data_IF_333157176318
#
_entry.id   IF_333157176318
#
_cell.length_a   1.000
_cell.length_b   1.000
_cell.length_c   1.000
_cell.angle_alpha   90.00
_cell.angle_beta   90.00
_cell.angle_gamma   90.00
#
_symmetry.space_group_name_H-M   'P 1'
#
loop_
_entity.id
_entity.type
_entity.pdbx_description
1 polymer ?
#
# COMPACT_ATOMS: atom_id res chain seq x y z
N UNK A 1 18.44 4.95 12.41
CA UNK A 1 19.61 3.96 11.52
C UNK A 1 18.35 2.56 11.33
N UNK A 2 18.38 2.61 9.59
CA UNK A 2 17.37 1.78 9.13
C UNK A 2 17.96 -0.05 9.74
N UNK A 3 17.03 -0.70 10.54
CA UNK A 3 17.69 -2.16 10.52
C UNK A 3 17.04 -2.86 9.70
N UNK A 4 18.04 -3.38 8.65
CA UNK A 4 17.78 -4.45 7.42
C UNK A 4 17.49 -5.66 8.23
N UNK A 5 16.42 -6.22 8.72
CA UNK A 5 16.58 -8.14 8.63
C UNK A 5 16.05 -8.56 7.44
N UNK A 6 17.13 -8.86 6.98
CA UNK A 6 17.16 -9.67 5.66
C UNK A 6 16.14 -11.34 6.78
N UNK A 7 15.28 -11.41 6.51
CA UNK A 7 14.90 -13.04 7.06
C UNK A 7 14.78 -13.82 6.01
N UNK A 8 15.42 -14.81 6.13
CA UNK A 8 15.58 -15.98 5.17
C UNK A 8 14.08 -16.62 5.23
N UNK A 9 13.65 -16.83 3.85
CA UNK A 9 12.02 -16.98 3.66
C UNK A 9 11.66 -18.60 4.78
N UNK A 10 10.92 -18.50 5.46
CA UNK A 10 10.39 -19.50 6.23
C UNK A 10 8.94 -19.42 5.56
N UNK A 11 8.26 -19.89 4.71
CA UNK A 11 6.97 -19.89 4.12
C UNK A 11 6.76 -21.40 4.63
N UNK A 12 5.81 -21.67 6.18
CA UNK A 12 5.02 -23.05 6.12
C UNK A 12 3.63 -22.45 6.97
N UNK A 13 2.67 -22.25 5.83
CA UNK A 13 1.11 -22.57 6.27
C UNK A 13 0.58 -23.58 4.86
N UNK A 14 0.47 -24.51 5.21
CA UNK A 14 -0.46 -24.95 4.22
C UNK A 14 -1.67 -24.87 3.82
N UNK A 15 -2.12 -24.02 2.46
CA UNK A 15 -3.58 -24.09 2.95
C UNK A 15 -3.62 -24.48 1.41
N UNK A 16 -4.28 -25.72 1.21
CA UNK A 16 -4.23 -26.59 0.06
C UNK A 16 -4.69 -25.49 -1.30
N UNK A 17 -3.86 -25.17 -1.77
CA UNK A 17 -3.96 -25.08 -3.57
C UNK A 17 -3.90 -25.81 -4.36
N UNK A 18 -5.02 -25.73 -4.81
CA UNK A 18 -5.14 -26.79 -6.20
C UNK A 18 -4.36 -26.16 -7.22
N UNK A 19 -3.87 -27.23 -7.66
CA UNK A 19 -2.87 -26.64 -9.21
C UNK A 19 -3.47 -26.44 -10.30
N UNK A 20 -4.75 -25.36 -10.37
CA UNK A 20 -5.17 -24.72 -11.35
C UNK A 20 -3.85 -23.29 -11.49
N UNK A 21 -3.07 -23.23 -13.21
CA UNK A 21 -2.29 -22.00 -13.27
C UNK A 21 -2.42 -21.09 -12.08
N UNK A 22 -1.48 -21.03 -11.63
CA UNK A 22 -1.19 -20.04 -10.33
C UNK A 22 -1.74 -18.48 -10.71
N UNK A 23 -2.73 -18.19 -10.59
CA UNK A 23 -3.05 -17.00 -11.05
C UNK A 23 -2.85 -15.95 -9.79
N UNK A 24 -2.28 -14.70 -10.10
CA UNK A 24 -1.58 -13.91 -9.29
C UNK A 24 -2.41 -13.71 -8.33
N UNK A 25 -1.89 -13.29 -6.84
CA UNK A 25 -2.30 -13.07 -6.37
C UNK A 25 -3.51 -11.68 -6.38
N UNK A 26 -4.06 -11.85 -5.81
CA UNK A 26 -5.02 -10.41 -5.55
C UNK A 26 -4.42 -9.48 -4.70
N UNK A 27 -4.52 -7.55 -5.06
CA UNK A 27 -4.30 -6.82 -3.96
C UNK A 27 -4.89 -7.44 -2.55
N UNK A 28 -6.08 -7.40 -2.53
CA UNK A 28 -6.12 -8.43 -0.67
C UNK A 28 -5.56 -9.41 -0.20
N UNK A 29 -5.49 -10.28 -1.32
CA UNK A 29 -4.24 -11.47 -0.58
C UNK A 29 -3.15 -10.52 0.01
N UNK A 30 -2.45 -9.49 -0.95
CA UNK A 30 -1.36 -9.50 -0.50
C UNK A 30 -1.03 -8.45 0.86
N UNK A 31 -2.08 -7.84 0.79
CA UNK A 31 -2.64 -7.40 2.08
C UNK A 31 -2.73 -8.02 3.13
N UNK A 32 -3.75 -9.38 3.10
CA UNK A 32 -3.92 -9.81 3.99
C UNK A 32 -2.67 -10.30 4.81
N UNK A 33 -1.32 -11.11 3.68
CA UNK A 33 -0.17 -11.21 3.95
C UNK A 33 0.14 -10.45 4.78
N UNK A 34 0.46 -9.22 4.76
CA UNK A 34 1.72 -7.93 5.36
C UNK A 34 0.72 -7.79 6.70
N UNK A 35 -0.86 -7.94 6.88
CA UNK A 35 -1.56 -7.23 8.22
C UNK A 35 -1.16 -8.74 8.54
N UNK A 36 -1.10 -9.91 8.35
CA UNK A 36 -1.19 -11.38 9.23
C UNK A 36 0.61 -10.98 9.94
N UNK A 37 1.28 -10.65 9.04
CA UNK A 37 2.82 -10.94 9.11
C UNK A 37 3.17 -9.89 10.20
N UNK A 38 2.61 -8.54 9.92
CA UNK A 38 2.54 -7.12 10.71
C UNK A 38 2.42 -7.36 12.34
N UNK A 39 1.60 -8.68 12.67
CA UNK A 39 0.42 -8.59 13.46
C UNK A 39 -0.48 -8.06 13.86
N UNK A 40 -1.34 -7.68 12.88
CA UNK A 40 -1.94 -6.24 12.49
C UNK A 40 -1.42 -4.29 12.92
N UNK A 41 -1.52 -3.88 12.75
CA UNK A 41 -1.98 -2.42 12.21
C UNK A 41 -2.45 -1.60 10.81
N UNK A 42 -1.90 -0.57 10.76
CA UNK A 42 -2.84 0.29 9.66
C UNK A 42 -1.87 0.04 8.26
N UNK A 43 -2.68 -0.28 7.08
CA UNK A 43 -1.97 -0.55 5.95
C UNK A 43 -1.72 1.50 5.71
N UNK A 44 -0.59 1.53 5.78
CA UNK A 44 -0.22 2.86 5.27
C UNK A 44 0.23 3.51 3.59
N UNK A 45 0.28 2.49 2.89
CA UNK A 45 1.06 2.52 1.58
C UNK A 45 0.65 0.99 1.53
N UNK A 46 0.17 1.09 -0.23
CA UNK A 46 -0.18 -0.27 -1.28
C UNK A 46 0.66 0.34 -2.67
N UNK A 47 1.62 -0.36 -2.70
CA UNK A 47 1.63 -0.11 -4.15
C UNK A 47 1.94 -1.42 -5.14
N UNK A 48 1.84 -1.06 -6.65
CA UNK A 48 2.32 -2.40 -7.32
C UNK A 48 3.47 -2.11 -8.06
N UNK A 49 4.68 -2.38 -7.94
CA UNK A 49 5.67 -2.36 -8.76
C UNK A 49 6.50 -3.36 -9.47
N UNK A 50 7.51 -3.08 -10.60
CA UNK A 50 8.42 -4.10 -10.64
C UNK A 50 9.13 -3.89 -11.04
N UNK A 51 10.45 -4.93 -9.94
CA UNK A 51 11.72 -4.88 -9.85
C UNK A 51 12.28 -6.04 -10.46
N UNK A 52 13.11 -6.08 -10.87
CA UNK A 52 14.46 -7.02 -11.36
C UNK A 52 13.73 -7.57 -11.98
N UNK A 53 12.51 -7.29 -13.54
CA UNK A 53 11.06 -8.15 -13.79
C UNK A 53 10.51 -8.87 -13.66
N UNK A 54 10.42 -8.20 -11.88
CA UNK A 54 9.36 -9.53 -11.73
C UNK A 54 8.63 -8.55 -11.26
N UNK A 55 7.11 -8.75 -11.06
CA UNK A 55 5.93 -7.87 -10.34
C UNK A 55 5.73 -8.06 -8.73
N UNK A 56 6.04 -7.09 -7.75
CA UNK A 56 5.98 -6.88 -6.62
C UNK A 56 4.67 -6.19 -5.90
N UNK A 57 3.97 -6.12 -4.49
CA UNK A 57 3.19 -5.67 -4.18
C UNK A 57 4.22 -4.47 -2.86
N UNK A 58 4.59 -3.49 -2.64
CA UNK A 58 4.60 -3.19 -1.94
C UNK A 58 4.12 -2.64 -0.72
N UNK A 59 3.81 -2.86 0.35
CA UNK A 59 2.55 -2.69 1.52
C UNK A 59 3.83 -1.97 2.77
N UNK A 60 3.29 -0.61 2.80
CA UNK A 60 3.62 -0.47 4.70
C UNK A 60 2.23 -0.69 5.50
N UNK A 61 2.76 -1.02 6.33
CA UNK A 61 1.89 -1.31 7.65
C UNK A 61 2.77 -0.49 8.99
N UNK A 62 1.88 0.60 9.45
CA UNK A 62 2.05 0.81 10.87
C UNK A 62 1.35 0.72 12.25
N UNK A 63 2.32 -0.10 12.60
CA UNK A 63 2.45 -0.99 13.92
C UNK A 63 2.54 0.08 15.08
N UNK A 64 1.85 0.94 15.84
CA UNK A 64 2.05 1.78 17.04
C UNK A 64 3.16 2.83 16.23
N UNK A 65 4.71 2.97 16.72
CA UNK A 65 5.32 3.72 16.25
C UNK A 65 6.43 2.96 15.17
N UNK A 66 6.16 1.79 14.95
CA UNK A 66 6.68 0.76 14.15
C UNK A 66 6.36 0.77 12.61
N UNK A 67 6.86 1.11 11.48
CA UNK A 67 6.52 0.94 10.17
C UNK A 67 7.34 -0.50 9.75
N UNK A 68 6.40 -0.89 9.29
CA UNK A 68 6.79 -2.51 8.58
C UNK A 68 6.87 -2.26 6.95
N UNK A 69 7.60 -2.46 6.12
CA UNK A 69 7.68 -2.45 4.65
C UNK A 69 7.95 -3.93 4.30
N UNK A 70 7.16 -4.51 3.51
CA UNK A 70 6.82 -5.30 3.18
C UNK A 70 6.67 -5.47 1.29
N UNK A 71 7.58 -6.32 0.50
CA UNK A 71 7.48 -6.24 -0.68
C UNK A 71 7.34 -7.84 -0.97
N UNK A 72 6.30 -8.34 -1.71
CA UNK A 72 5.52 -9.17 -1.61
C UNK A 72 5.28 -9.78 -3.60
N UNK A 73 6.28 -10.59 -3.49
CA UNK A 73 5.86 -11.45 -4.97
C UNK A 73 4.46 -11.63 -5.47
N UNK A 74 3.78 -11.08 -6.51
CA UNK A 74 2.69 -10.39 -6.73
C UNK A 74 2.02 -12.28 -7.59
N UNK A 75 2.90 -13.22 -7.88
CA UNK A 75 2.46 -14.13 -8.38
C UNK A 75 2.58 -15.35 -7.38
N UNK A 76 3.57 -15.38 -6.01
CA UNK A 76 3.62 -16.29 -5.06
C UNK A 76 3.38 -16.78 -3.90
N UNK A 77 3.07 -14.98 -3.68
CA UNK A 77 2.62 -14.46 -2.29
C UNK A 77 3.66 -14.40 -1.57
N UNK A 78 4.94 -15.08 -1.70
CA UNK A 78 6.06 -14.75 -0.98
C UNK A 78 6.44 -13.42 -0.64
N UNK A 79 6.80 -13.11 0.37
CA UNK A 79 7.30 -12.14 1.20
C UNK A 79 9.07 -12.25 0.66
N UNK A 80 9.26 -11.39 0.08
CA UNK A 80 10.79 -11.12 -1.00
C UNK A 80 11.42 -10.08 -0.08
N UNK A 81 11.24 -9.09 0.82
CA UNK A 81 11.73 -8.49 1.57
C UNK A 81 10.78 -7.98 2.58
N UNK A 82 11.31 -7.63 3.84
CA UNK A 82 10.76 -6.73 4.98
C UNK A 82 12.10 -6.26 5.53
N UNK A 83 11.52 -4.57 5.70
CA UNK A 83 12.42 -3.54 6.38
C UNK A 83 11.27 -2.77 7.51
N UNK A 84 11.96 -3.11 8.45
CA UNK A 84 11.19 -2.21 9.80
C UNK A 84 11.86 -0.73 10.22
N UNK A 85 11.21 0.11 10.77
CA UNK A 85 11.47 1.17 10.70
C UNK A 85 10.68 2.22 12.25
N UNK A 86 11.57 2.13 13.22
CA UNK A 86 10.92 3.28 14.19
C UNK A 86 10.64 3.93 13.92
N UNK A 87 9.03 4.89 14.10
CA UNK A 87 8.95 6.38 13.59
C UNK A 87 9.33 7.03 14.95
N UNK A 88 10.07 7.82 15.23
CA UNK A 88 9.75 9.26 15.92
C UNK A 88 8.81 9.94 16.26
N UNK A 89 7.53 9.48 17.15
CA UNK A 89 6.29 10.25 16.84
C UNK A 89 7.08 11.85 17.59
N UNK A 90 7.01 12.48 16.72
CA UNK A 90 6.90 14.29 17.13
C UNK A 90 6.10 14.30 17.02
N UNK A 91 5.35 14.41 18.49
CA UNK A 91 3.90 15.32 19.30
C UNK A 91 3.09 15.54 18.24
N UNK A 92 2.14 14.76 17.61
CA UNK A 92 1.06 15.69 17.19
C UNK A 92 0.03 14.27 17.17
N UNK A 93 -0.97 14.69 17.84
CA UNK A 93 -2.05 13.52 18.04
C UNK A 93 -2.92 13.96 17.14
N UNK A 94 -2.57 14.06 15.50
CA UNK A 94 -3.16 14.27 14.38
C UNK A 94 -3.93 12.84 14.22
N UNK A 95 -5.34 12.90 14.03
CA UNK A 95 -6.26 11.35 14.13
C UNK A 95 -5.50 10.30 12.91
N UNK A 96 -4.74 9.65 13.13
CA UNK A 96 -4.29 8.58 11.95
C UNK A 96 -5.18 7.86 11.28
N UNK A 97 -6.69 7.70 12.20
CA UNK A 97 -7.50 7.24 11.67
C UNK A 97 -8.31 7.67 10.45
N UNK A 98 -8.22 7.33 9.64
CA UNK A 98 -9.07 7.81 7.98
C UNK A 98 -10.60 7.50 8.35
N UNK A 99 -11.18 8.21 7.85
CA UNK A 99 -12.82 7.80 8.15
C UNK A 99 -13.24 6.65 7.26
N UNK A 100 -12.88 6.86 5.19
CA UNK A 100 -13.35 6.52 4.59
C UNK A 100 -12.13 5.52 4.69
N UNK A 101 -12.47 4.12 3.33
CA UNK A 101 -11.79 3.29 3.50
C UNK A 101 -10.82 3.89 2.15
N UNK A 102 -9.85 2.77 2.19
CA UNK A 102 -8.75 2.66 1.15
C UNK A 102 -9.52 2.88 -0.39
N UNK A 103 -10.38 1.27 -0.27
CA UNK A 103 -11.00 1.26 -1.64
C UNK A 103 -11.61 2.14 -1.89
N UNK A 104 -12.10 2.77 -0.68
CA UNK A 104 -12.97 4.24 -1.06
C UNK A 104 -12.28 5.27 -1.91
N UNK A 105 -11.38 5.43 -1.69
CA UNK A 105 -10.07 6.36 -1.97
C UNK A 105 -9.39 6.18 -3.30
N UNK A 106 -9.46 4.53 -3.71
CA UNK A 106 -9.25 4.00 -4.99
C UNK A 106 -10.06 4.16 -6.17
N UNK A 107 -11.63 4.05 -5.37
CA UNK A 107 -12.69 4.00 -5.99
C UNK A 107 -12.97 5.44 -6.80
N UNK A 108 -12.74 6.53 -5.88
CA UNK A 108 -13.08 8.13 -5.97
C UNK A 108 -11.95 8.67 -7.15
N UNK A 109 -10.70 8.16 -7.04
CA UNK A 109 -9.55 8.66 -8.02
C UNK A 109 -9.97 7.67 -9.46
N UNK A 110 -10.26 6.33 -9.30
CA UNK A 110 -10.56 5.51 -10.59
C UNK A 110 -11.72 6.84 -11.13
N UNK A 111 -12.89 6.79 -10.74
CA UNK A 111 -13.87 7.71 -10.89
C UNK A 111 -13.36 8.75 -11.45
N UNK A 112 -12.75 9.27 -10.94
CA UNK A 112 -12.06 10.57 -11.64
C UNK A 112 -10.84 10.70 -12.58
N UNK A 113 -10.83 9.43 -13.33
CA UNK A 113 -9.36 9.29 -14.17
C UNK A 113 -10.48 8.97 -15.02
N UNK A 114 -9.82 9.26 -16.44
CA UNK A 114 -9.95 8.23 -17.80
C UNK A 114 -9.74 7.11 -18.05
N UNK A 115 -10.27 6.18 -17.59
CA UNK A 115 -10.30 4.85 -17.25
C UNK A 115 -8.42 4.54 -17.38
N UNK A 116 -7.93 4.98 -16.29
CA UNK A 116 -6.64 4.96 -15.69
C UNK A 116 -6.72 3.36 -14.88
N UNK A 117 -5.45 3.22 -14.74
CA UNK A 117 -5.09 1.90 -14.10
C UNK A 117 -4.60 2.90 -12.49
N UNK A 118 -5.04 2.04 -11.59
CA UNK A 118 -4.53 1.73 -10.33
C UNK A 118 -3.04 1.29 -9.93
N UNK A 119 -2.03 2.21 -9.43
CA UNK A 119 -0.92 2.17 -9.03
C UNK A 119 -0.10 2.29 -7.81
N UNK A 120 -0.57 3.41 -7.03
CA UNK A 120 -0.41 3.69 -5.91
C UNK A 120 -1.56 4.24 -4.53
N UNK A 121 -1.26 4.26 -3.66
CA UNK A 121 -2.05 4.65 -2.81
C UNK A 121 -1.18 4.74 -1.09
N UNK A 122 -1.36 6.22 -0.90
CA UNK A 122 -0.69 6.49 0.43
C UNK A 122 -1.29 7.38 1.25
N UNK A 123 -1.25 6.86 2.45
CA UNK A 123 -2.22 7.67 3.46
C UNK A 123 -0.73 8.70 4.29
N UNK A 124 -0.88 10.10 4.22
CA UNK A 124 0.24 10.61 4.61
C UNK A 124 -0.59 12.40 5.35
N UNK A 125 0.32 12.62 5.98
CA UNK A 125 -0.67 14.36 6.35
C UNK A 125 0.24 15.34 5.25
N UNK A 126 -1.10 15.94 4.44
CA UNK A 126 -0.14 16.99 3.75
C UNK A 126 -0.74 18.04 4.39
N UNK A 127 0.08 19.26 4.79
CA UNK A 127 -0.64 20.16 5.64
C UNK A 127 -1.70 20.09 6.86
N UNK A 128 -0.97 19.13 7.53
CA UNK A 128 -1.85 18.64 8.78
C UNK A 128 -3.22 18.17 8.40
N UNK A 129 -3.59 17.96 7.32
CA UNK A 129 -4.94 17.29 6.68
C UNK A 129 -4.43 15.57 6.68
N UNK A 130 -5.28 14.81 6.72
CA UNK A 130 -4.76 12.88 6.95
C UNK A 130 -5.39 13.13 5.46
N UNK A 131 -4.95 12.88 4.12
CA UNK A 131 -4.80 12.52 3.00
C UNK A 131 -4.50 10.93 2.42
N UNK A 132 -5.29 10.69 1.47
CA UNK A 132 -4.49 9.55 0.31
C UNK A 132 -4.32 10.17 -0.63
N UNK A 133 -3.17 9.80 -0.78
CA UNK A 133 -2.39 10.22 -2.22
C UNK A 133 -2.73 9.30 -3.13
N UNK A 134 -3.47 8.84 -4.04
CA UNK A 134 -3.06 8.08 -5.33
C UNK A 134 -2.91 8.56 -6.32
N UNK A 135 -2.04 7.86 -6.98
CA UNK A 135 -1.47 7.44 -8.16
C UNK A 135 -2.54 6.56 -9.29
N UNK A 136 -2.92 6.73 -10.30
CA UNK A 136 -3.76 6.57 -11.74
C UNK A 136 -2.32 6.47 -12.49
N UNK A 137 -2.10 5.63 -13.13
CA UNK A 137 -1.45 5.22 -14.77
C UNK A 137 -2.33 6.13 -15.38
N UNK A 138 -2.29 6.93 -16.19
CA UNK A 138 -3.23 7.40 -17.24
C UNK A 138 -3.06 7.50 -18.94
N UNK A 139 -2.38 6.48 -19.59
CA UNK A 139 -1.44 6.55 -20.66
C UNK A 139 -0.14 6.27 -20.92
N UNK A 140 0.45 7.57 -20.93
CA UNK A 140 2.09 7.72 -20.49
C UNK A 140 2.39 9.30 -19.43
N UNK A 141 1.14 8.97 -18.76
CA UNK A 141 1.31 10.15 -17.50
C UNK A 141 0.61 9.47 -16.57
N UNK A 142 1.16 9.96 -14.85
CA UNK A 142 0.34 9.29 -14.30
C UNK A 142 0.14 11.29 -13.57
N UNK A 143 -1.32 10.44 -12.90
CA UNK A 143 -2.56 11.21 -12.47
C UNK A 143 -2.16 10.81 -10.64
N UNK A 144 -1.97 12.28 -10.09
CA UNK A 144 -1.98 12.44 -8.33
C UNK A 144 -3.50 13.10 -8.34
N UNK A 145 -3.93 11.86 -7.18
CA UNK A 145 -5.48 12.68 -6.66
C UNK A 145 -5.09 12.75 -5.41
N UNK A 146 -5.25 13.84 -4.84
CA UNK A 146 -5.26 13.80 -3.20
C UNK A 146 -6.72 13.90 -2.36
N UNK A 147 -7.09 12.91 -1.66
CA UNK A 147 -8.10 13.06 -1.41
C UNK A 147 -8.22 12.77 -0.04
N UNK A 148 -9.12 14.04 1.16
CA UNK A 148 -9.56 13.88 1.74
C UNK A 148 -9.59 12.63 2.51
N UNK A 149 -8.94 12.21 3.41
CA UNK A 149 -9.44 10.62 4.23
C UNK A 149 -10.60 10.93 5.06
N UNK A 150 -11.29 11.72 5.78
CA UNK A 150 -12.44 11.99 6.30
C UNK A 150 -13.72 11.74 5.24
N UNK A 151 -13.14 12.67 4.76
CA UNK A 151 -14.45 13.28 4.06
C UNK A 151 -15.15 12.40 2.34
N UNK A 152 -13.74 11.98 1.72
CA UNK A 152 -13.47 11.97 0.28
C UNK A 152 -13.57 12.65 -0.54
N UNK A 153 -13.24 14.16 -0.10
CA UNK A 153 -13.55 15.21 -1.25
C UNK A 153 -11.92 14.90 -1.67
N UNK A 154 -12.33 15.10 -3.20
CA UNK A 154 -10.80 15.46 -3.84
C UNK A 154 -10.38 17.39 -3.86
N UNK A 155 -9.04 17.17 -2.87
CA UNK A 155 -8.33 18.11 -2.50
C UNK A 155 -7.33 18.86 -3.54
N UNK A 156 -6.86 18.02 -4.65
CA UNK A 156 -6.22 17.86 -5.75
C UNK A 156 -6.04 16.98 -6.47
N UNK A 157 -6.28 17.71 -7.70
CA UNK A 157 -6.19 16.70 -9.08
C UNK A 157 -4.72 17.23 -9.67
N UNK A 158 -3.68 16.35 -10.37
CA UNK A 158 -2.40 17.09 -10.71
C UNK A 158 -1.75 15.64 -11.64
N UNK A 159 -1.47 16.48 -12.97
CA UNK A 159 -1.27 15.23 -13.99
C UNK A 159 0.40 15.59 -14.02
N UNK A 160 1.17 14.36 -13.89
CA UNK A 160 2.38 14.60 -13.90
C UNK A 160 3.15 14.27 -15.24
N UNK A 161 3.92 14.73 -15.74
CA UNK A 161 4.63 14.97 -17.22
C UNK A 161 5.61 14.32 -17.31
#
# INVERSE_FOLDING_TARGET
MKKILIIGAIILGSIGFSTSALAAISEQQAKDIALKEAQGGQITKFKLDRENGRMVYEIEVMNGNIEKDYEIDAETGAIVKLEQEQKNHGNNNSVNNPKISYDKAKEIALKNSKNGKFKEIELKHKNGVLVYDVEIAEGFMDREFLIDANTGEILRDKKDF
#
